data_IF_164967650789
#
_entry.id   IF_164967650789
#
_cell.length_a   1.000
_cell.length_b   1.000
_cell.length_c   1.000
_cell.angle_alpha   90.00
_cell.angle_beta   90.00
_cell.angle_gamma   90.00
#
_symmetry.space_group_name_H-M   'P 1'
#
loop_
_entity.id
_entity.type
_entity.pdbx_description
1 polymer ?
#
# COMPACT_ATOMS: atom_id res chain seq x y z
N UNK A 1 -11.21 -4.00 -15.27
CA UNK A 1 -10.01 -3.29 -15.83
C UNK A 1 -8.65 -3.71 -14.95
N UNK A 2 -8.60 -5.31 -15.55
CA UNK A 2 -7.45 -5.91 -14.78
C UNK A 2 -7.03 -7.32 -15.63
N UNK A 3 -7.20 -7.17 -16.79
CA UNK A 3 -6.66 -8.04 -17.66
C UNK A 3 -4.86 -8.39 -17.74
N UNK A 4 -3.94 -7.31 -17.21
CA UNK A 4 -2.95 -6.76 -17.31
C UNK A 4 -1.66 -6.96 -16.01
N UNK A 5 -2.89 -7.62 -14.93
CA UNK A 5 -1.97 -7.81 -13.53
C UNK A 5 -1.53 -8.82 -14.05
N UNK A 6 -2.44 -10.36 -14.50
CA UNK A 6 -2.31 -11.72 -14.80
C UNK A 6 -1.44 -11.59 -15.66
N UNK A 7 -0.55 -11.53 -16.83
CA UNK A 7 0.17 -11.02 -17.88
C UNK A 7 1.86 -10.67 -17.27
N UNK A 8 1.39 -10.06 -15.69
CA UNK A 8 3.21 -9.22 -15.36
C UNK A 8 3.44 -10.75 -14.43
N UNK A 9 2.43 -11.36 -14.03
CA UNK A 9 3.07 -12.46 -12.94
C UNK A 9 3.54 -13.24 -13.28
N UNK A 10 3.10 -13.91 -14.45
CA UNK A 10 3.87 -14.86 -15.48
C UNK A 10 4.70 -14.98 -16.03
N UNK A 11 5.80 -13.43 -16.64
CA UNK A 11 6.89 -13.24 -17.38
C UNK A 11 7.62 -13.01 -15.94
N UNK A 12 7.67 -13.36 -14.94
CA UNK A 12 8.62 -12.63 -13.74
C UNK A 12 9.76 -14.26 -13.82
N UNK A 13 10.49 -13.92 -14.34
CA UNK A 13 11.70 -14.42 -13.87
C UNK A 13 12.83 -14.05 -13.51
N UNK A 14 13.74 -14.72 -12.57
CA UNK A 14 14.48 -14.34 -11.74
C UNK A 14 14.90 -12.74 -12.12
N UNK A 15 15.25 -12.22 -11.05
CA UNK A 15 15.95 -10.65 -11.56
C UNK A 15 17.16 -11.36 -11.22
N UNK A 16 17.85 -11.14 -12.26
CA UNK A 16 19.85 -11.12 -12.24
C UNK A 16 20.10 -10.03 -12.01
N UNK A 17 20.27 -8.92 -11.41
CA UNK A 17 21.29 -7.89 -11.58
C UNK A 17 22.55 -7.61 -11.63
N UNK A 18 23.00 -8.14 -13.10
CA UNK A 18 24.92 -7.78 -13.21
C UNK A 18 24.37 -6.67 -14.46
N UNK A 19 25.17 -5.69 -14.05
CA UNK A 19 25.39 -4.80 -15.23
C UNK A 19 26.61 -4.62 -15.02
N UNK A 20 27.53 -5.32 -16.04
CA UNK A 20 28.23 -4.73 -17.11
C UNK A 20 29.15 -6.39 -17.44
N UNK A 21 29.54 -5.93 -18.80
CA UNK A 21 30.26 -6.71 -19.98
C UNK A 21 29.43 -8.39 -20.12
N UNK A 22 28.00 -8.60 -20.37
CA UNK A 22 27.82 -10.04 -21.30
C UNK A 22 27.90 -9.79 -22.84
N UNK A 23 29.23 -10.55 -22.95
CA UNK A 23 29.10 -10.96 -24.24
C UNK A 23 27.64 -11.21 -24.75
N UNK A 24 27.07 -11.23 -25.98
CA UNK A 24 25.88 -11.24 -26.63
C UNK A 24 25.95 -12.73 -27.08
N UNK A 25 24.72 -13.26 -25.87
CA UNK A 25 24.29 -14.61 -26.57
C UNK A 25 23.18 -13.71 -26.98
N UNK A 26 22.63 -14.17 -28.25
CA UNK A 26 21.42 -13.45 -28.57
C UNK A 26 19.70 -14.20 -27.94
N UNK A 27 19.26 -13.77 -27.54
CA UNK A 27 18.14 -14.47 -26.30
C UNK A 27 17.23 -14.81 -27.29
N UNK A 28 17.56 -16.21 -28.11
CA UNK A 28 16.91 -17.00 -28.85
C UNK A 28 15.52 -17.41 -28.47
N UNK A 29 15.64 -17.47 -27.16
CA UNK A 29 14.19 -17.78 -26.10
C UNK A 29 13.30 -16.72 -25.70
N UNK A 30 13.50 -15.74 -26.15
CA UNK A 30 12.48 -14.43 -25.42
C UNK A 30 11.38 -14.31 -26.79
N UNK A 31 11.80 -14.74 -28.27
CA UNK A 31 10.46 -15.07 -29.47
C UNK A 31 10.26 -16.08 -29.75
N UNK A 32 9.92 -16.96 -28.41
CA UNK A 32 8.93 -18.31 -28.61
C UNK A 32 7.83 -17.74 -29.20
N UNK A 33 7.33 -16.11 -29.92
CA UNK A 33 5.76 -16.44 -30.44
C UNK A 33 6.03 -16.30 -31.26
N UNK A 34 4.46 -16.81 -31.96
CA UNK A 34 4.08 -16.89 -33.49
C UNK A 34 4.23 -15.68 -34.50
N UNK A 35 4.65 -14.81 -33.49
CA UNK A 35 4.48 -13.06 -34.36
C UNK A 35 5.35 -12.94 -34.21
N UNK A 36 6.44 -12.68 -35.16
CA UNK A 36 8.44 -12.35 -34.64
C UNK A 36 7.51 -10.66 -35.11
N UNK A 37 8.28 -9.69 -33.85
CA UNK A 37 8.35 -8.26 -33.93
C UNK A 37 8.70 -7.61 -35.07
N UNK A 38 7.95 -6.59 -35.61
CA UNK A 38 8.60 -6.14 -36.91
C UNK A 38 10.04 -5.15 -36.73
N UNK A 39 10.39 -4.25 -35.25
CA UNK A 39 11.71 -4.28 -35.21
C UNK A 39 11.58 -4.89 -33.68
N UNK A 40 13.38 -5.64 -33.55
CA UNK A 40 13.63 -6.16 -32.81
C UNK A 40 14.47 -5.21 -31.75
N UNK A 41 14.01 -5.29 -30.55
CA UNK A 41 14.48 -4.79 -29.03
C UNK A 41 15.47 -5.82 -27.99
N UNK A 42 15.98 -5.01 -27.55
CA UNK A 42 16.76 -3.77 -27.58
C UNK A 42 17.37 -3.40 -29.01
N UNK A 43 17.86 -2.04 -29.36
CA UNK A 43 18.73 -1.89 -30.25
C UNK A 43 20.00 -2.10 -29.36
N UNK A 44 20.89 -2.00 -30.42
CA UNK A 44 22.15 -2.92 -30.21
C UNK A 44 22.61 -1.02 -30.16
N UNK A 45 22.91 -0.51 -28.82
CA UNK A 45 23.57 1.10 -28.72
C UNK A 45 25.00 0.91 -29.06
N UNK A 46 25.90 -0.23 -29.20
CA UNK A 46 27.34 -0.16 -29.88
C UNK A 46 27.07 0.31 -31.22
N UNK A 47 26.03 0.26 -32.45
CA UNK A 47 25.79 0.82 -33.71
C UNK A 47 25.55 2.14 -33.73
N UNK A 48 25.02 2.43 -32.65
CA UNK A 48 24.20 4.02 -32.67
C UNK A 48 25.08 5.44 -32.77
N UNK A 49 24.98 6.18 -33.57
CA UNK A 49 25.34 7.28 -33.52
C UNK A 49 25.38 7.79 -32.02
N UNK A 50 25.96 8.91 -31.56
CA UNK A 50 26.30 9.63 -29.87
C UNK A 50 24.69 10.07 -30.13
N UNK A 51 24.46 10.97 -31.20
CA UNK A 51 23.41 11.94 -31.37
C UNK A 51 22.01 11.28 -31.16
N UNK A 52 21.99 9.67 -31.40
CA UNK A 52 20.47 9.01 -31.51
C UNK A 52 20.85 8.32 -29.78
N UNK A 53 21.78 7.67 -29.08
CA UNK A 53 22.01 7.47 -27.59
C UNK A 53 21.94 8.27 -26.83
N UNK A 54 21.90 9.72 -27.05
CA UNK A 54 21.64 10.90 -26.36
C UNK A 54 19.83 11.08 -26.39
N UNK A 55 19.64 10.95 -27.85
CA UNK A 55 18.00 11.11 -27.98
C UNK A 55 17.13 10.05 -26.92
N UNK A 56 17.72 8.59 -27.10
CA UNK A 56 17.04 7.49 -26.55
C UNK A 56 17.23 8.05 -24.80
N UNK A 57 18.21 8.06 -24.38
CA UNK A 57 18.66 8.75 -22.87
C UNK A 57 17.75 9.73 -22.54
N UNK A 58 18.08 11.15 -23.12
CA UNK A 58 16.37 12.36 -22.98
C UNK A 58 15.21 11.33 -22.93
N UNK A 59 14.62 10.57 -23.44
CA UNK A 59 13.41 9.63 -23.84
C UNK A 59 13.21 8.88 -22.75
N UNK A 60 14.43 8.50 -22.11
CA UNK A 60 13.84 7.46 -21.29
C UNK A 60 13.90 7.71 -19.80
N UNK A 61 15.06 9.19 -19.71
CA UNK A 61 14.76 10.12 -18.31
C UNK A 61 13.27 10.78 -18.39
N UNK A 62 12.92 11.21 -19.45
CA UNK A 62 11.78 11.56 -19.51
C UNK A 62 10.51 10.78 -18.52
N UNK A 63 10.42 9.36 -19.44
CA UNK A 63 9.41 8.20 -19.20
C UNK A 63 9.87 8.19 -17.14
N UNK A 64 11.23 7.75 -17.62
CA UNK A 64 10.83 7.40 -16.06
C UNK A 64 10.70 8.60 -15.41
N UNK A 65 11.02 9.82 -15.20
CA UNK A 65 10.37 11.24 -14.26
C UNK A 65 8.54 10.80 -14.53
N UNK A 66 7.93 10.62 -15.43
CA UNK A 66 7.02 10.59 -16.07
C UNK A 66 6.18 9.20 -14.31
N UNK A 67 6.80 8.10 -14.65
CA UNK A 67 6.34 7.13 -14.47
C UNK A 67 6.46 7.21 -12.72
N UNK A 68 7.85 7.90 -11.94
CA UNK A 68 8.64 8.27 -10.88
C UNK A 68 7.40 9.39 -10.37
N UNK A 69 6.85 10.32 -11.21
CA UNK A 69 5.96 11.47 -10.62
C UNK A 69 5.15 10.63 -9.80
N UNK A 70 5.21 10.45 -8.57
CA UNK A 70 4.35 9.66 -7.42
C UNK A 70 3.17 10.65 -7.42
N UNK A 71 1.71 10.19 -7.92
CA UNK A 71 0.72 11.04 -7.80
C UNK A 71 0.47 11.22 -6.49
N UNK A 72 0.91 11.91 -5.56
CA UNK A 72 0.24 12.41 -4.43
C UNK A 72 -0.87 12.39 -4.14
N UNK A 73 -1.23 13.08 -5.38
CA UNK A 73 -2.71 13.56 -5.02
C UNK A 73 -3.48 12.42 -4.98
N UNK A 74 -3.40 11.66 -5.86
CA UNK A 74 -4.21 10.62 -6.11
C UNK A 74 -4.13 9.57 -4.80
N UNK A 75 -3.25 9.55 -4.35
CA UNK A 75 -3.08 8.57 -2.85
C UNK A 75 -3.68 9.49 -1.56
N UNK A 76 -3.83 10.89 -1.68
CA UNK A 76 -4.29 11.86 -0.54
C UNK A 76 -5.36 11.21 -0.44
N UNK A 77 -6.41 11.10 -2.39
CA UNK A 77 -7.57 10.79 -2.26
C UNK A 77 -7.93 9.64 -1.97
N UNK A 78 -7.02 8.49 -2.54
CA UNK A 78 -7.65 7.05 -1.67
C UNK A 78 -7.59 6.91 -0.41
N UNK A 79 -6.70 7.75 -0.05
CA UNK A 79 -6.90 7.77 1.69
C UNK A 79 -7.91 8.17 1.95
N UNK A 80 -8.56 9.70 1.53
CA UNK A 80 -9.67 10.16 1.54
C UNK A 80 -11.11 9.57 1.54
N UNK A 81 -10.78 8.51 0.67
CA UNK A 81 -12.14 7.65 0.29
C UNK A 81 -12.04 6.22 0.89
N UNK A 82 -11.12 6.05 1.40
CA UNK A 82 -10.52 4.60 2.66
C UNK A 82 -11.57 5.13 4.15
N UNK A 83 -10.83 6.61 4.29
CA UNK A 83 -11.17 7.55 5.46
C UNK A 83 -12.94 7.38 5.47
N UNK A 84 -13.76 7.72 4.58
CA UNK A 84 -15.03 8.12 4.37
C UNK A 84 -15.87 6.51 4.75
N UNK A 85 -15.32 5.50 4.11
CA UNK A 85 -15.98 4.36 3.90
C UNK A 85 -15.97 3.87 5.19
N UNK A 86 -14.34 3.91 6.21
CA UNK A 86 -14.45 3.73 7.73
C UNK A 86 -15.61 4.57 7.94
N UNK A 87 -15.63 5.36 7.89
CA UNK A 87 -16.13 6.94 9.19
C UNK A 87 -17.63 6.20 9.02
N UNK A 88 -18.50 6.11 7.72
CA UNK A 88 -19.72 5.30 7.39
C UNK A 88 -19.83 4.28 8.50
N UNK A 89 -18.89 3.11 8.16
CA UNK A 89 -18.61 1.70 8.77
C UNK A 89 -19.12 2.19 10.40
N UNK A 90 -18.17 2.64 10.67
CA UNK A 90 -17.66 2.97 11.95
C UNK A 90 -19.14 3.76 12.87
N UNK A 91 -19.95 4.63 11.96
CA UNK A 91 -21.00 5.16 12.31
C UNK A 91 -22.28 3.85 12.68
N UNK A 92 -22.69 3.21 11.13
CA UNK A 92 -23.57 2.26 10.94
C UNK A 92 -23.38 1.32 12.24
N UNK A 93 -22.42 0.82 12.92
CA UNK A 93 -22.19 -0.22 13.85
C UNK A 93 -22.58 0.28 14.87
N UNK A 94 -21.26 1.68 15.43
CA UNK A 94 -21.42 2.10 16.63
C UNK A 94 -22.71 3.35 17.39
N UNK A 95 -23.17 4.32 16.39
CA UNK A 95 -23.74 5.22 16.70
C UNK A 95 -25.49 4.60 16.45
N UNK A 96 -25.49 4.32 14.90
CA UNK A 96 -27.04 4.03 14.30
C UNK A 96 -27.62 3.31 14.72
N UNK A 97 -28.85 4.03 15.58
CA UNK A 97 -30.19 3.28 16.06
C UNK A 97 -31.01 2.89 15.09
N UNK A 98 -30.65 1.33 14.62
CA UNK A 98 -31.76 0.55 13.97
C UNK A 98 -32.87 0.39 15.02
N UNK A 99 -33.50 0.98 14.74
CA UNK A 99 -35.45 1.49 15.39
C UNK A 99 -35.64 0.05 15.12
N UNK A 100 -35.31 -1.06 15.68
CA UNK A 100 -36.18 -2.74 16.16
C UNK A 100 -35.50 -2.74 17.44
N UNK A 101 -36.48 -3.83 18.17
CA UNK A 101 -36.22 -4.36 19.41
C UNK A 101 -34.97 -5.38 20.11
N UNK A 102 -33.92 -5.67 18.81
CA UNK A 102 -33.08 -6.45 19.17
C UNK A 102 -31.84 -5.34 18.16
N UNK A 103 -31.12 -4.46 18.93
CA UNK A 103 -30.40 -3.70 17.86
C UNK A 103 -29.05 -4.77 17.73
N UNK A 104 -28.49 -5.08 16.98
CA UNK A 104 -27.86 -5.94 16.04
C UNK A 104 -25.82 -6.37 16.73
N UNK A 105 -25.49 -4.68 16.94
CA UNK A 105 -24.54 -4.55 17.28
C UNK A 105 -23.84 -3.86 18.62
N UNK A 106 -25.21 -4.18 19.61
CA UNK A 106 -24.44 -4.11 21.34
C UNK A 106 -23.23 -4.90 21.64
N UNK A 107 -23.46 -5.59 21.46
CA UNK A 107 -22.13 -6.38 22.30
C UNK A 107 -20.80 -5.43 21.43
N UNK A 108 -20.64 -5.56 20.40
CA UNK A 108 -20.16 -4.53 20.12
C UNK A 108 -19.44 -3.14 20.42
N UNK A 109 -20.45 -2.71 20.57
CA UNK A 109 -20.63 -0.91 21.04
C UNK A 109 -19.83 -1.26 22.39
N UNK A 110 -20.49 -2.11 23.36
CA UNK A 110 -20.00 -2.24 24.37
C UNK A 110 -18.45 -2.67 25.07
N UNK A 111 -18.22 -4.15 23.71
CA UNK A 111 -16.57 -4.21 24.03
C UNK A 111 -16.04 -3.03 23.41
N UNK A 112 -16.25 -3.12 22.45
CA UNK A 112 -15.49 -1.17 21.99
C UNK A 112 -15.08 -0.14 23.28
N UNK A 113 -15.90 0.28 23.68
CA UNK A 113 -16.31 1.05 25.05
C UNK A 113 -15.42 0.71 26.15
N UNK A 114 -15.35 -0.71 26.69
CA UNK A 114 -14.58 -1.43 27.59
C UNK A 114 -13.50 -1.00 26.96
N UNK A 115 -12.88 -1.44 26.31
CA UNK A 115 -11.41 -1.63 25.20
C UNK A 115 -11.18 -0.39 25.37
N UNK A 116 -12.14 0.51 24.88
CA UNK A 116 -11.59 2.20 24.89
C UNK A 116 -11.06 3.11 26.84
N UNK A 117 -11.70 2.62 27.50
CA UNK A 117 -12.43 3.10 28.78
C UNK A 117 -10.81 2.12 29.45
N UNK A 118 -10.41 1.18 29.44
CA UNK A 118 -9.03 0.15 29.98
C UNK A 118 -7.97 0.89 29.39
N UNK A 119 -7.76 2.05 28.55
CA UNK A 119 -6.98 3.05 27.94
C UNK A 119 -6.61 3.82 28.09
N UNK A 120 -7.97 4.38 28.86
CA UNK A 120 -7.99 5.44 29.35
C UNK A 120 -6.64 5.85 30.74
N UNK A 121 -5.97 7.16 30.62
CA UNK A 121 -5.28 7.20 31.93
C UNK A 121 -5.68 7.14 33.18
N UNK A 122 -7.15 7.77 33.56
CA UNK A 122 -7.78 7.91 34.95
C UNK A 122 -7.97 5.98 35.41
N UNK A 123 -8.25 5.49 35.01
CA UNK A 123 -8.40 4.25 35.36
C UNK A 123 -7.54 3.67 35.83
N UNK A 124 -6.21 4.19 35.77
CA UNK A 124 -4.65 3.79 36.15
C UNK A 124 -4.54 4.21 37.28
N UNK A 125 -5.22 5.16 37.94
CA UNK A 125 -5.20 5.89 39.12
C UNK A 125 -5.48 5.63 40.20
N UNK A 126 -6.87 4.62 39.81
CA UNK A 126 -7.64 3.98 41.03
C UNK A 126 -7.21 2.72 41.26
N UNK A 127 -6.45 1.66 40.10
CA UNK A 127 -5.65 0.74 40.62
C UNK A 127 -4.43 0.99 41.60
N UNK A 128 -4.16 2.58 41.81
CA UNK A 128 -2.76 2.64 42.63
C UNK A 128 -3.63 3.07 44.23
N UNK A 129 -5.14 3.29 44.80
CA UNK A 129 -5.57 4.24 45.49
C UNK A 129 -6.55 3.03 46.69
N UNK A 130 -6.25 1.66 46.76
CA UNK A 130 -6.90 1.09 47.84
C UNK A 130 -5.24 0.68 48.65
N UNK A 131 -5.65 1.47 49.95
CA UNK A 131 -4.74 1.31 50.94
C UNK A 131 -4.11 2.45 52.14
N UNK A 132 -4.36 3.50 51.71
CA UNK A 132 -4.60 4.74 52.57
C UNK A 132 -5.59 4.80 53.45
N UNK A 133 -5.59 3.84 54.62
CA UNK A 133 -6.18 3.56 55.58
C UNK A 133 -6.02 4.96 56.59
N UNK A 134 -6.96 6.07 56.76
CA UNK A 134 -6.56 6.99 57.37
C UNK A 134 -6.09 6.72 59.17
N UNK A 135 -4.86 6.75 59.48
CA UNK A 135 -4.50 6.35 60.82
C UNK A 135 -5.24 7.45 61.58
N UNK A 136 -6.23 6.73 62.16
CA UNK A 136 -7.35 7.63 63.55
C UNK A 136 -5.94 7.39 64.49
N UNK A 137 -5.94 8.33 64.70
CA UNK A 137 -4.78 8.51 65.90
C UNK A 137 -5.84 9.22 67.06
N UNK A 138 -6.13 8.46 68.04
CA UNK A 138 -6.83 8.40 69.39
C UNK A 138 -5.80 8.62 70.61
N UNK A 139 -5.78 9.60 71.29
CA UNK A 139 -5.11 10.05 72.43
C UNK A 139 -4.69 11.52 72.59
#
# INVERSE_FOLDING_TARGET
MFSTLVRRIALRGPILSNTRNASTKPLTEVYASPYKPKKVWPPDFSKLSEKEKFRFERRYKRRVKLATARPRWDKFIKLVQLFSVTTVLVYSVLFMDWQTENQPFQETREKFWNMLGAFSPEQRHERRAPDMLPVANSK
#
